data_IF_945970237391
#
_entry.id   IF_945970237391
#
_cell.length_a   1.000
_cell.length_b   1.000
_cell.length_c   1.000
_cell.angle_alpha   90.00
_cell.angle_beta   90.00
_cell.angle_gamma   90.00
#
_symmetry.space_group_name_H-M   'P 1'
#
loop_
_entity.id
_entity.type
_entity.pdbx_description
1 polymer ?
#
# COMPACT_ATOMS: atom_id res chain seq x y z
N UNK A 1 -17.57 -0.93 -9.54
CA UNK A 1 -16.54 -0.36 -9.98
C UNK A 1 -16.38 0.64 -9.16
N UNK A 2 -15.59 1.15 -8.51
CA UNK A 2 -15.24 2.93 -7.69
C UNK A 2 -13.62 3.46 -8.08
N UNK A 3 -13.53 4.76 -8.49
CA UNK A 3 -12.48 5.22 -8.52
C UNK A 3 -12.00 5.88 -7.18
N UNK A 4 -10.89 5.73 -7.29
CA UNK A 4 -10.03 6.20 -5.79
C UNK A 4 -10.66 7.54 -5.71
N UNK A 5 -10.91 7.52 -4.57
CA UNK A 5 -11.56 9.44 -4.30
C UNK A 5 -11.14 10.36 -4.46
N UNK A 6 -9.66 10.06 -4.49
CA UNK A 6 -8.56 11.31 -4.52
C UNK A 6 -8.47 11.70 -6.12
N UNK A 7 -8.99 10.72 -6.87
CA UNK A 7 -8.64 11.33 -8.18
C UNK A 7 -10.16 11.22 -9.19
N UNK A 8 -11.29 11.24 -8.01
CA UNK A 8 -12.57 12.04 -8.50
C UNK A 8 -12.60 12.96 -9.35
N UNK A 9 -12.50 13.94 -9.05
CA UNK A 9 -12.07 15.24 -9.44
C UNK A 9 -11.81 15.75 -10.76
N UNK A 10 -10.20 15.02 -10.41
CA UNK A 10 -9.81 14.96 -12.03
C UNK A 10 -10.61 13.75 -13.12
N UNK A 11 -11.19 13.01 -12.65
CA UNK A 11 -11.81 12.13 -13.31
C UNK A 11 -12.47 12.90 -13.87
N UNK A 12 -13.53 13.27 -13.50
CA UNK A 12 -14.75 14.42 -13.61
C UNK A 12 -14.31 15.36 -15.08
N UNK A 13 -13.21 16.15 -14.90
CA UNK A 13 -12.42 17.39 -15.49
C UNK A 13 -12.10 16.46 -16.73
N UNK A 14 -11.35 15.41 -16.72
CA UNK A 14 -10.78 15.21 -17.86
C UNK A 14 -11.89 15.02 -18.62
N UNK A 15 -13.01 13.81 -18.29
CA UNK A 15 -13.72 12.99 -18.98
C UNK A 15 -14.60 14.29 -19.89
N UNK A 16 -14.81 15.61 -18.48
CA UNK A 16 -15.40 16.80 -19.52
C UNK A 16 -14.90 17.42 -20.33
N UNK A 17 -13.35 17.36 -20.51
CA UNK A 17 -12.45 18.01 -21.08
C UNK A 17 -12.71 17.10 -22.81
N UNK A 18 -12.30 15.94 -22.82
CA UNK A 18 -12.50 15.19 -23.69
C UNK A 18 -14.06 15.12 -24.47
N UNK A 19 -14.78 15.57 -23.67
CA UNK A 19 -15.84 15.20 -24.39
C UNK A 19 -16.60 16.76 -24.75
N UNK A 20 -16.31 17.84 -24.51
CA UNK A 20 -16.25 18.95 -25.41
C UNK A 20 -14.88 18.81 -26.73
N UNK A 21 -14.04 18.33 -26.41
CA UNK A 21 -12.99 18.41 -27.46
C UNK A 21 -13.58 17.52 -28.61
N UNK A 22 -13.96 16.20 -28.38
CA UNK A 22 -15.06 15.65 -29.66
C UNK A 22 -15.66 16.23 -29.79
N UNK A 23 -17.03 17.18 -29.25
CA UNK A 23 -18.00 17.74 -30.36
C UNK A 23 -16.98 18.52 -31.25
N UNK A 24 -15.90 19.33 -30.92
CA UNK A 24 -15.09 20.17 -31.60
C UNK A 24 -14.47 19.96 -32.88
N UNK A 25 -13.80 18.50 -32.85
CA UNK A 25 -13.63 17.73 -34.00
C UNK A 25 -13.40 16.17 -33.90
N UNK A 26 -13.32 15.61 -35.30
CA UNK A 26 -14.44 14.48 -35.38
C UNK A 26 -13.41 13.00 -35.68
N UNK A 27 -11.59 13.37 -35.73
CA UNK A 27 -11.00 12.19 -36.32
C UNK A 27 -9.97 11.71 -35.09
N UNK A 28 -9.54 12.83 -34.46
CA UNK A 28 -8.37 12.59 -32.80
C UNK A 28 -8.23 11.99 -32.29
N UNK A 29 -9.99 11.97 -31.60
CA UNK A 29 -10.28 11.55 -30.27
C UNK A 29 -10.46 9.89 -29.95
N UNK A 30 -10.41 9.08 -30.86
CA UNK A 30 -10.22 7.42 -30.66
C UNK A 30 -9.10 7.34 -29.54
N UNK A 31 -7.96 7.74 -29.72
CA UNK A 31 -6.53 7.68 -29.15
C UNK A 31 -6.92 8.01 -27.81
N UNK A 32 -7.30 9.26 -27.87
CA UNK A 32 -7.62 9.61 -25.94
C UNK A 32 -8.58 9.28 -25.37
N UNK A 33 -9.96 8.75 -25.81
CA UNK A 33 -10.47 7.53 -25.47
C UNK A 33 -10.30 6.16 -25.02
N UNK A 34 -9.38 5.60 -25.56
CA UNK A 34 -8.51 4.52 -25.48
C UNK A 34 -7.47 4.77 -24.06
N UNK A 35 -6.64 5.83 -24.46
CA UNK A 35 -6.14 6.21 -23.35
C UNK A 35 -6.56 6.48 -21.80
N UNK A 36 -7.44 7.12 -21.75
CA UNK A 36 -8.52 7.58 -20.85
C UNK A 36 -9.06 6.08 -20.72
N UNK A 37 -9.27 5.33 -21.18
CA UNK A 37 -9.62 3.72 -20.54
C UNK A 37 -8.78 3.18 -20.10
N UNK A 38 -7.71 3.32 -20.85
CA UNK A 38 -6.63 2.39 -19.83
C UNK A 38 -6.37 2.89 -18.31
N UNK A 39 -6.23 4.45 -18.64
CA UNK A 39 -6.08 5.20 -17.11
C UNK A 39 -7.31 4.99 -16.33
N UNK A 40 -8.45 5.07 -16.38
CA UNK A 40 -9.17 4.41 -15.32
C UNK A 40 -9.24 2.66 -15.20
N UNK A 41 -8.32 1.95 -16.31
CA UNK A 41 -8.35 0.58 -15.68
C UNK A 41 -7.51 0.46 -14.63
N UNK A 42 -6.25 1.48 -14.83
CA UNK A 42 -4.95 1.45 -13.90
C UNK A 42 -5.55 2.33 -12.56
N UNK A 43 -6.90 2.80 -12.45
CA UNK A 43 -7.13 3.78 -11.13
C UNK A 43 -8.27 3.00 -10.64
N UNK A 44 -8.67 1.73 -11.24
CA UNK A 44 -9.60 0.67 -10.79
C UNK A 44 -9.14 0.31 -9.46
N UNK A 45 -10.28 0.39 -8.14
CA UNK A 45 -10.66 -0.18 -7.00
C UNK A 45 -11.09 -0.80 -6.77
N UNK A 46 -10.09 -2.14 -6.34
CA UNK A 46 -11.19 -3.50 -6.24
C UNK A 46 -11.40 -3.56 -4.81
N UNK A 47 -12.75 -3.95 -4.76
CA UNK A 47 -13.21 -4.90 -3.76
C UNK A 47 -12.70 -6.24 -3.44
N UNK A 48 -12.23 -5.95 -1.94
CA UNK A 48 -11.57 -8.04 -1.64
C UNK A 48 -12.23 -7.59 -0.12
N UNK A 49 -12.10 -8.99 -0.34
CA UNK A 49 -12.40 -9.74 0.91
C UNK A 49 -11.63 -9.99 1.88
N UNK A 50 -11.42 -9.10 2.69
CA UNK A 50 -10.21 -9.28 4.05
C UNK A 50 -10.76 -10.55 4.77
N UNK A 51 -9.52 -11.38 4.70
CA UNK A 51 -9.51 -12.18 5.56
C UNK A 51 -9.90 -12.11 7.19
N UNK A 52 -11.00 -12.73 7.80
CA UNK A 52 -11.31 -12.63 9.29
C UNK A 52 -10.31 -13.09 10.06
N UNK A 53 -8.83 -13.36 9.68
CA UNK A 53 -8.29 -14.03 10.65
C UNK A 53 -7.58 -13.31 11.74
N UNK A 54 -8.08 -13.20 13.37
CA UNK A 54 -7.49 -12.29 14.30
C UNK A 54 -5.96 -13.15 14.02
N UNK A 55 -5.37 -12.06 14.68
CA UNK A 55 -3.83 -12.06 14.66
C UNK A 55 -2.76 -12.08 13.04
N UNK A 56 -3.52 -11.67 12.32
CA UNK A 56 -2.98 -12.21 10.98
C UNK A 56 -2.83 -10.79 10.60
N UNK A 57 -1.08 -10.69 9.87
CA UNK A 57 -0.56 -10.43 9.26
C UNK A 57 -0.66 -9.90 7.95
N UNK A 58 -1.48 -8.89 7.21
CA UNK A 58 -1.78 -9.25 5.71
C UNK A 58 -1.09 -8.32 5.25
N UNK A 59 -0.84 -8.69 3.52
CA UNK A 59 0.20 -7.80 2.83
C UNK A 59 -0.78 -6.14 2.57
N UNK A 60 0.08 -5.35 2.61
CA UNK A 60 0.01 -3.73 2.87
C UNK A 60 -0.39 -3.39 1.27
N UNK A 61 0.39 -3.86 0.44
CA UNK A 61 0.23 -3.59 -1.15
C UNK A 61 0.47 -5.13 -1.80
N UNK A 62 -0.26 -5.11 -3.57
CA UNK A 62 -0.11 -5.52 -4.40
C UNK A 62 1.15 -5.79 -4.75
N UNK A 63 1.83 -6.74 -4.71
CA UNK A 63 3.22 -6.84 -5.43
C UNK A 63 3.37 -8.32 -5.33
N UNK A 64 4.76 -8.66 -5.47
CA UNK A 64 6.08 -9.92 -4.83
C UNK A 64 6.56 -10.22 -3.81
N UNK A 65 6.93 -10.84 -3.16
CA UNK A 65 7.79 -11.07 -2.26
C UNK A 65 9.25 -11.02 -2.44
N UNK A 66 9.95 -10.38 -2.30
CA UNK A 66 11.48 -10.46 -2.76
C UNK A 66 12.39 -10.79 -1.83
N UNK A 67 12.23 -10.56 -0.36
CA UNK A 67 12.83 -11.09 0.87
C UNK A 67 11.90 -11.24 2.15
N UNK A 68 12.45 -12.42 2.53
CA UNK A 68 11.80 -12.72 3.96
C UNK A 68 13.32 -12.98 5.24
N UNK A 69 13.87 -11.89 6.33
CA UNK A 69 14.62 -12.61 7.03
C UNK A 69 14.35 -11.72 8.02
N UNK A 70 15.40 -12.34 9.45
CA UNK A 70 15.37 -11.93 10.40
C UNK A 70 16.27 -10.68 10.08
N UNK A 71 15.93 -9.57 11.00
CA UNK A 71 16.88 -8.33 10.85
C UNK A 71 16.15 -7.14 12.27
N UNK A 72 16.83 -6.56 12.71
CA UNK A 72 16.60 -5.51 13.35
C UNK A 72 15.88 -4.27 12.90
N UNK A 73 14.48 -3.91 13.43
CA UNK A 73 13.90 -2.79 12.98
C UNK A 73 14.62 -1.56 13.35
N UNK A 74 14.72 -0.64 12.23
CA UNK A 74 15.53 0.78 12.57
C UNK A 74 14.58 1.25 13.33
N UNK A 75 13.62 1.36 13.24
CA UNK A 75 12.65 2.54 13.97
C UNK A 75 12.32 2.28 15.46
N UNK A 76 12.00 0.53 16.02
CA UNK A 76 11.98 0.42 16.92
C UNK A 76 13.30 -0.05 17.61
N UNK A 77 14.39 -0.14 17.14
CA UNK A 77 15.48 -0.77 17.74
C UNK A 77 15.08 -2.77 18.26
N UNK A 78 14.53 -3.41 17.35
CA UNK A 78 14.10 -4.22 17.75
C UNK A 78 14.84 -5.64 16.86
N UNK A 79 14.84 -7.16 17.32
CA UNK A 79 14.91 -8.21 16.82
C UNK A 79 12.99 -8.34 15.90
N UNK A 80 13.26 -8.51 14.47
CA UNK A 80 12.44 -8.57 13.82
C UNK A 80 12.15 -9.43 12.91
N UNK A 81 11.18 -9.90 11.85
CA UNK A 81 10.85 -11.14 10.75
C UNK A 81 10.39 -9.72 9.81
N UNK A 82 11.12 -8.99 9.00
CA UNK A 82 11.36 -8.62 8.06
C UNK A 82 10.75 -9.32 6.54
N UNK A 83 9.15 -8.75 6.36
CA UNK A 83 8.91 -9.58 4.69
C UNK A 83 9.27 -7.66 3.94
N UNK A 84 10.11 -7.72 2.55
CA UNK A 84 10.05 -6.82 1.73
C UNK A 84 9.71 -7.26 0.45
N UNK A 85 8.48 -6.50 0.06
CA UNK A 85 7.46 -6.46 -0.65
C UNK A 85 8.01 -5.74 -2.46
N UNK A 86 8.12 -6.08 -3.91
CA UNK A 86 8.51 -5.44 -4.88
C UNK A 86 6.93 -5.25 -4.99
N UNK A 87 6.17 -3.80 -4.69
CA UNK A 87 4.86 -3.63 -5.46
C UNK A 87 4.83 -3.59 -6.99
N UNK A 88 3.52 -4.23 -7.32
CA UNK A 88 3.10 -4.50 -8.84
C UNK A 88 3.07 -3.55 -9.60
N UNK A 89 3.14 -3.28 -10.54
CA UNK A 89 3.00 -1.85 -11.65
C UNK A 89 1.70 -2.10 -12.41
N UNK A 90 1.52 -3.01 -12.32
CA UNK A 90 -0.36 -3.15 -12.94
C UNK A 90 -1.20 -3.99 -11.55
N UNK A 91 -1.06 -3.70 -10.39
CA UNK A 91 -1.65 -3.95 -8.84
C UNK A 91 -2.45 -2.79 -8.91
N UNK A 92 -3.20 -2.83 -7.77
CA UNK A 92 -4.01 -1.86 -7.01
C UNK A 92 -2.53 -0.93 -6.33
N UNK A 93 -2.66 0.38 -6.36
CA UNK A 93 -2.33 1.10 -5.72
C UNK A 93 -2.36 1.66 -4.52
N UNK A 94 -3.32 1.35 -3.96
CA UNK A 94 -4.01 1.38 -2.71
C UNK A 94 -2.60 0.75 -1.62
N UNK A 95 -2.86 1.40 -0.36
CA UNK A 95 -1.79 0.84 0.94
C UNK A 95 -3.13 0.79 1.85
N UNK A 96 -2.53 -0.31 2.52
CA UNK A 96 -3.67 -1.40 3.19
C UNK A 96 -2.78 -1.97 4.45
N UNK A 97 -4.00 -1.40 5.71
CA UNK A 97 -3.18 -1.58 6.85
C UNK A 97 -2.85 -3.10 7.11
N UNK A 98 -1.58 -3.22 7.61
CA UNK A 98 -1.52 -5.03 8.04
C UNK A 98 -1.85 -5.50 8.98
N UNK A 99 -2.52 -4.66 9.97
CA UNK A 99 -3.46 -5.12 11.40
C UNK A 99 -3.68 -4.46 11.56
N UNK A 100 -5.07 -5.10 12.36
CA UNK A 100 -5.82 -4.06 13.01
C UNK A 100 -5.21 -3.49 14.45
N UNK A 101 -5.43 -2.21 14.50
CA UNK A 101 -4.38 -1.75 15.63
C UNK A 101 -4.55 -0.20 15.43
N UNK A 102 -3.97 0.61 16.44
CA UNK A 102 -3.74 1.69 17.17
C UNK A 102 -2.60 2.42 16.21
N UNK A 103 -2.72 3.61 15.01
CA UNK A 103 -1.78 4.36 14.77
C UNK A 103 -0.51 5.01 16.01
N UNK A 104 0.49 4.23 16.66
CA UNK A 104 1.34 5.15 17.22
C UNK A 104 2.01 6.40 16.66
N UNK A 105 2.88 6.26 15.84
CA UNK A 105 3.27 6.86 14.92
C UNK A 105 3.71 7.08 13.51
N UNK A 106 3.90 8.08 12.65
CA UNK A 106 4.66 8.11 11.64
C UNK A 106 5.96 8.71 11.52
N UNK A 107 6.54 8.26 10.60
CA UNK A 107 8.26 9.15 10.29
C UNK A 107 7.98 9.37 9.31
N UNK A 108 8.39 10.37 8.53
CA UNK A 108 8.95 10.52 6.89
C UNK A 108 10.42 10.89 7.42
N UNK A 109 11.49 9.99 6.75
CA UNK A 109 12.39 9.74 7.10
C UNK A 109 13.13 10.31 5.34
N UNK A 110 13.96 11.60 5.51
CA UNK A 110 14.70 11.74 4.37
C UNK A 110 16.21 11.33 4.23
N UNK A 111 16.59 10.11 3.89
CA UNK A 111 18.09 9.90 3.81
C UNK A 111 18.81 10.47 3.26
N UNK A 112 19.87 11.01 3.39
CA UNK A 112 21.16 11.74 2.83
C UNK A 112 21.45 11.58 1.29
N UNK A 113 20.27 10.64 0.19
CA UNK A 113 20.28 10.07 -0.81
C UNK A 113 18.95 10.08 -1.49
N UNK A 114 18.60 11.24 -1.14
CA UNK A 114 17.34 11.77 -1.89
C UNK A 114 15.66 10.89 -2.23
N UNK A 115 16.20 9.16 -1.33
CA UNK A 115 14.78 8.43 -1.10
C UNK A 115 14.64 8.56 0.47
N UNK A 116 12.72 9.06 -0.06
CA UNK A 116 11.89 9.44 1.42
C UNK A 116 11.45 7.87 1.16
N UNK A 117 12.00 7.66 2.97
CA UNK A 117 11.13 6.32 3.38
C UNK A 117 10.14 7.04 4.50
N UNK A 118 8.51 6.45 4.61
CA UNK A 118 7.52 6.77 5.16
C UNK A 118 7.41 5.83 5.71
N UNK A 119 7.50 5.57 7.04
CA UNK A 119 7.01 4.26 8.30
C UNK A 119 5.95 4.59 9.18
N UNK A 120 5.24 3.86 9.16
CA UNK A 120 3.65 3.76 9.78
C UNK A 120 3.93 2.63 11.03
N UNK A 121 3.95 2.83 12.54
CA UNK A 121 4.08 2.12 13.64
C UNK A 121 2.85 1.46 13.89
N UNK A 122 2.04 0.36 14.08
CA UNK A 122 0.82 0.31 14.34
C UNK A 122 1.03 -0.59 15.86
N UNK A 123 0.37 -0.43 16.60
CA UNK A 123 0.21 -1.26 17.84
C UNK A 123 -1.47 -2.08 18.03
N UNK A 124 -1.38 -3.77 18.10
CA UNK A 124 -2.66 -4.15 18.51
C UNK A 124 -3.18 -3.64 19.78
N UNK A 125 -4.00 -4.47 19.83
CA UNK A 125 -4.63 -4.18 21.66
C UNK A 125 -4.17 -5.03 22.53
N UNK A 126 -3.15 -6.20 21.85
CA UNK A 126 -2.23 -7.04 22.58
C UNK A 126 -1.19 -6.67 22.56
N UNK A 127 -0.82 -5.40 22.40
CA UNK A 127 0.42 -5.10 22.45
C UNK A 127 1.73 -5.36 21.26
N UNK A 128 1.06 -5.74 20.24
CA UNK A 128 2.16 -6.48 19.23
C UNK A 128 2.23 -5.10 18.35
N UNK A 129 3.57 -5.17 18.31
CA UNK A 129 4.17 -4.02 16.92
C UNK A 129 4.41 -4.39 15.73
N UNK A 130 3.39 -3.48 15.00
CA UNK A 130 4.22 -3.79 13.59
C UNK A 130 4.23 -2.28 12.80
N UNK A 131 5.40 -2.39 12.40
CA UNK A 131 5.96 -0.98 11.27
C UNK A 131 6.33 -1.46 10.01
N UNK A 132 5.45 -0.72 9.28
CA UNK A 132 5.44 -1.02 7.54
C UNK A 132 6.64 1.12 7.02
N UNK A 133 7.31 0.32 6.36
CA UNK A 133 7.65 0.88 5.62
C UNK A 133 7.83 1.48 3.91
N UNK A 134 7.31 2.54 3.32
CA UNK A 134 7.32 2.85 1.97
C UNK A 134 8.53 3.43 1.08
N UNK A 135 9.46 2.69 0.33
CA UNK A 135 10.49 3.12 -0.10
C UNK A 135 10.47 3.59 -1.32
N UNK A 136 10.37 5.26 -1.37
CA UNK A 136 10.05 6.22 -2.20
C UNK A 136 10.83 6.86 -2.83
N UNK A 137 11.73 6.31 -4.18
CA UNK A 137 12.69 5.87 -5.02
C UNK A 137 12.74 7.01 -5.46
N UNK A 138 11.89 8.29 -5.51
CA UNK A 138 11.78 9.20 -6.04
C UNK A 138 10.73 10.46 -5.64
N UNK A 139 11.17 11.79 -5.94
CA UNK A 139 9.92 12.90 -5.58
C UNK A 139 9.28 12.87 -6.08
N UNK A 140 8.73 12.13 -6.98
CA UNK A 140 8.04 12.04 -7.77
C UNK A 140 6.87 10.49 -7.54
N UNK A 141 7.27 9.83 -6.87
CA UNK A 141 6.94 8.61 -6.65
C UNK A 141 6.22 9.14 -5.35
N UNK A 142 4.75 9.67 -5.06
CA UNK A 142 4.05 10.56 -3.83
C UNK A 142 3.49 8.74 -3.17
N UNK A 143 3.66 8.68 -2.18
CA UNK A 143 2.40 7.96 -1.58
C UNK A 143 1.91 8.95 -0.50
N UNK A 144 0.55 9.28 -0.50
CA UNK A 144 -0.73 9.92 0.19
C UNK A 144 -1.11 9.15 1.66
N UNK A 145 -0.67 9.47 2.30
CA UNK A 145 -1.13 8.59 3.47
C UNK A 145 -2.63 9.34 4.08
N UNK A 146 -3.58 8.83 4.86
CA UNK A 146 -4.56 9.18 4.88
C UNK A 146 -5.17 8.91 6.35
N UNK A 147 -4.12 8.70 6.95
CA UNK A 147 -4.60 8.83 8.80
C UNK A 147 -3.13 8.70 9.26
N UNK A 148 -3.58 9.41 10.73
CA UNK A 148 -2.92 10.19 11.70
C UNK A 148 -2.48 9.36 12.78
N UNK A 149 -1.80 9.87 13.38
CA UNK A 149 -1.09 9.35 15.10
C UNK A 149 -2.01 9.01 15.63
N UNK A 150 -2.91 8.22 17.01
CA UNK A 150 -3.81 8.15 17.50
C UNK A 150 -4.94 7.58 17.01
N UNK A 151 -5.17 7.32 15.60
CA UNK A 151 -6.21 6.89 15.10
C UNK A 151 -6.50 5.51 15.15
N UNK A 152 -7.36 4.71 15.35
CA UNK A 152 -7.41 3.32 15.18
C UNK A 152 -7.58 2.75 13.78
N UNK A 153 -7.16 1.99 13.02
CA UNK A 153 -7.52 1.26 11.93
C UNK A 153 -7.33 0.07 11.66
N UNK A 154 -8.86 -0.41 10.86
CA UNK A 154 -8.66 -1.82 10.74
C UNK A 154 -8.12 -2.66 10.15
N UNK A 155 -7.36 -4.49 10.55
CA UNK A 155 -6.86 -4.58 9.60
C UNK A 155 -7.60 -4.88 7.48
N UNK A 156 -6.52 -4.79 6.86
CA UNK A 156 -6.65 -4.21 5.34
C UNK A 156 -7.51 -3.57 5.20
N UNK A 157 -7.78 -2.73 6.13
CA UNK A 157 -8.45 -1.26 5.93
C UNK A 157 -7.12 -0.52 5.10
N UNK A 158 -7.94 0.26 3.88
CA UNK A 158 -7.72 1.38 3.14
C UNK A 158 -6.95 2.36 3.93
N UNK A 159 -5.20 2.91 4.05
CA UNK A 159 -4.53 3.71 4.81
C UNK A 159 -4.35 4.77 3.84
N UNK A 160 -3.78 4.54 2.76
CA UNK A 160 -2.84 5.54 2.23
C UNK A 160 -3.20 4.90 0.55
N UNK A 161 -2.43 5.79 -0.51
CA UNK A 161 -1.96 5.30 -2.09
C UNK A 161 -0.62 5.50 -1.97
N UNK A 162 0.04 4.33 -2.60
CA UNK A 162 1.27 4.50 -3.39
C UNK A 162 1.55 4.36 -4.61
N UNK A 163 2.49 5.61 -5.40
CA UNK A 163 2.54 5.31 -6.79
C UNK A 163 3.04 4.38 -7.31
N UNK A 164 3.57 4.01 -8.59
CA UNK A 164 4.39 2.75 -9.24
C UNK A 164 5.50 2.56 -8.14
N UNK A 165 5.88 1.50 -8.10
CA UNK A 165 7.42 0.98 -8.08
C UNK A 165 7.81 1.23 -6.74
N UNK A 166 7.02 1.48 -5.56
CA UNK A 166 7.49 1.55 -4.52
C UNK A 166 7.99 0.57 -3.61
N UNK A 167 9.41 -0.19 -2.97
CA UNK A 167 9.15 -0.84 -2.04
C UNK A 167 8.96 -0.80 -0.85
N UNK A 168 8.09 -1.97 -0.16
CA UNK A 168 7.40 -1.92 1.21
C UNK A 168 8.00 -2.99 1.81
N UNK A 169 8.12 -2.70 3.11
CA UNK A 169 8.75 -3.49 3.97
C UNK A 169 8.35 -3.93 5.23
N UNK A 170 7.68 -4.97 5.61
CA UNK A 170 6.66 -5.30 6.74
C UNK A 170 7.39 -6.00 7.77
N UNK A 171 8.09 -5.39 9.14
CA UNK A 171 8.14 -5.35 10.00
C UNK A 171 7.81 -6.09 11.15
N UNK A 172 7.77 -7.07 11.39
CA UNK A 172 7.30 -8.30 12.62
C UNK A 172 7.71 -8.35 13.47
N UNK A 173 6.70 -8.84 14.71
CA UNK A 173 7.42 -9.31 15.78
C UNK A 173 8.41 -10.74 15.35
N UNK A 174 9.51 -10.59 16.06
CA UNK A 174 10.35 -12.08 15.78
C UNK A 174 9.51 -13.61 15.90
N UNK A 175 8.73 -13.37 16.77
CA UNK A 175 8.27 -14.64 16.65
C UNK A 175 6.84 -14.83 15.82
N UNK A 176 7.13 -14.32 15.19
CA UNK A 176 5.70 -14.53 13.98
C UNK A 176 5.97 -15.41 13.07
N UNK A 177 4.71 -15.98 12.49
CA UNK A 177 5.00 -17.39 12.02
C UNK A 177 4.92 -16.82 10.68
N UNK A 178 5.56 -17.21 9.58
CA UNK A 178 5.70 -16.39 7.89
C UNK A 178 4.71 -17.76 7.49
N UNK A 179 3.89 -17.24 6.50
CA UNK A 179 3.04 -17.94 5.56
C UNK A 179 2.95 -18.17 4.22
N UNK A 180 3.93 -16.97 3.90
CA UNK A 180 4.60 -16.62 2.75
C UNK A 180 5.89 -17.17 2.32
N UNK A 181 6.75 -17.45 1.06
CA UNK A 181 7.69 -17.05 0.64
C UNK A 181 8.48 -16.10 -0.45
N UNK A 182 9.77 -15.60 -0.26
CA UNK A 182 10.12 -14.87 -1.46
C UNK A 182 9.86 -15.55 -2.50
N UNK A 183 9.31 -14.50 -3.43
CA UNK A 183 8.58 -14.90 -5.41
C UNK A 183 7.57 -15.40 -4.99
N UNK A 184 6.15 -15.47 -3.82
CA UNK A 184 4.85 -15.49 -4.05
C UNK A 184 4.55 -13.72 -4.34
N UNK A 185 3.44 -14.16 -5.54
CA UNK A 185 2.66 -13.27 -5.20
C UNK A 185 1.52 -13.14 -4.50
N UNK A 186 1.70 -11.45 -4.04
CA UNK A 186 0.45 -11.12 -2.37
C UNK A 186 -0.41 -10.18 -3.46
N UNK A 187 -1.71 -10.21 -2.81
CA UNK A 187 -2.57 -9.02 -2.59
C UNK A 187 -3.01 -8.35 -1.63
N UNK A 188 -2.84 -6.84 -1.95
CA UNK A 188 -3.52 -5.95 -0.54
C UNK A 188 -4.20 -6.41 0.36
N UNK A 189 -3.94 -6.46 1.76
CA UNK A 189 -5.68 -6.64 2.52
C UNK A 189 -5.97 -8.11 2.30
N UNK A 190 -5.91 -8.80 1.51
CA UNK A 190 -5.79 -10.23 1.36
C UNK A 190 -5.08 -11.20 2.01
N UNK A 191 -3.70 -11.42 1.11
CA UNK A 191 -2.82 -12.09 1.55
C UNK A 191 -2.56 -12.26 2.77
N UNK A 192 -2.49 -12.76 3.54
CA UNK A 192 -2.06 -13.40 5.03
C UNK A 192 -0.04 -13.56 4.98
N UNK A 193 0.84 -12.47 4.97
CA UNK A 193 2.05 -12.48 5.53
C UNK A 193 2.60 -13.53 6.51
N UNK A 194 2.17 -13.34 7.70
CA UNK A 194 2.41 -13.68 8.85
C UNK A 194 1.36 -13.75 10.02
N UNK A 195 1.62 -14.83 11.21
CA UNK A 195 0.26 -14.74 12.17
C UNK A 195 1.00 -14.70 13.22
N UNK A 196 0.67 -13.75 14.30
CA UNK A 196 1.30 -13.45 15.84
C UNK A 196 1.15 -14.91 16.62
N UNK A 197 1.63 -15.40 17.10
CA UNK A 197 1.70 -16.32 18.06
C UNK A 197 1.84 -15.40 19.52
N UNK A 198 0.28 -16.25 19.98
CA UNK A 198 0.45 -15.44 21.23
C UNK A 198 0.77 -16.88 22.47
N UNK A 199 1.83 -16.50 23.39
CA UNK A 199 2.10 -17.81 24.01
C UNK A 199 1.17 -17.70 25.17
#
# INVERSE_FOLDING_TARGET
MRIAHEFRTVFILATLILSTLQISSSTILWVGWVLWGVFVLLLRDFRRVIPAEPLAIVSTVDGRITALESSVDPFLQRPSLVCTIAQSSLGEFNIHSPIEGKIEQLWLRDPENGRYILAVWLRTDEQDDVVFTLDLHSLHHRAIVSIQPGERIGQGQRCGFAAIGCEVRVYMPENAQATVKPGDKILAGRTMLAKLKHG
#
